data_IF_310331218193
#
_entry.id   IF_310331218193
#
_cell.length_a   1.000
_cell.length_b   1.000
_cell.length_c   1.000
_cell.angle_alpha   90.00
_cell.angle_beta   90.00
_cell.angle_gamma   90.00
#
_symmetry.space_group_name_H-M   'P 1'
#
loop_
_entity.id
_entity.type
_entity.pdbx_description
1 polymer ?
#
# COMPACT_ATOMS: atom_id res chain seq x y z
N UNK A 1 -23.92 -10.19 6.45
CA UNK A 1 -22.58 -10.09 6.08
C UNK A 1 -22.86 -9.22 4.63
N UNK A 2 -22.34 -8.07 4.14
CA UNK A 2 -22.47 -7.02 2.92
C UNK A 2 -21.69 -8.29 2.18
N UNK A 3 -22.18 -8.97 1.03
CA UNK A 3 -21.58 -9.35 -0.33
C UNK A 3 -20.83 -8.06 -1.45
N UNK A 4 -20.07 -8.67 -1.74
CA UNK A 4 -19.23 -7.87 -2.70
C UNK A 4 -19.88 -7.21 -3.85
N UNK A 5 -20.97 -7.90 -4.18
CA UNK A 5 -22.55 -7.20 -4.86
C UNK A 5 -23.26 -6.31 -4.53
N UNK A 6 -23.52 -6.37 -3.08
CA UNK A 6 -24.40 -5.93 -2.20
C UNK A 6 -23.48 -4.25 -2.28
N UNK A 7 -22.58 -4.59 -2.06
CA UNK A 7 -21.64 -3.33 -1.68
C UNK A 7 -20.72 -2.50 -3.08
N UNK A 8 -20.92 -3.19 -4.22
CA UNK A 8 -20.93 -2.78 -5.61
C UNK A 8 -22.47 -1.68 -6.22
N UNK A 9 -23.07 -2.13 -5.46
CA UNK A 9 -24.53 -1.44 -6.00
C UNK A 9 -24.45 0.01 -4.88
N UNK A 10 -24.48 -0.26 -3.88
CA UNK A 10 -24.24 1.01 -2.80
C UNK A 10 -23.62 1.89 -3.15
N UNK A 11 -21.95 1.66 -3.40
CA UNK A 11 -21.67 2.49 -4.38
C UNK A 11 -21.09 3.39 -5.41
N UNK A 12 -21.94 2.33 -6.47
CA UNK A 12 -22.02 3.19 -7.68
C UNK A 12 -23.56 3.90 -7.67
N UNK A 13 -24.48 3.72 -6.74
CA UNK A 13 -25.62 4.50 -6.98
C UNK A 13 -25.63 5.57 -6.07
N UNK A 14 -25.12 4.99 -4.84
CA UNK A 14 -25.31 5.90 -3.87
C UNK A 14 -24.38 6.38 -3.35
N UNK A 15 -23.54 6.74 -3.18
CA UNK A 15 -21.76 7.03 -2.61
C UNK A 15 -21.15 7.83 -3.70
N UNK A 16 -20.94 7.31 -4.95
CA UNK A 16 -20.44 8.08 -6.08
C UNK A 16 -20.70 9.31 -6.56
N UNK A 17 -22.62 9.58 -6.22
CA UNK A 17 -23.03 10.58 -6.28
C UNK A 17 -22.22 11.22 -5.28
N UNK A 18 -22.19 11.33 -4.31
CA UNK A 18 -22.30 12.36 -2.99
C UNK A 18 -20.47 12.84 -2.58
N UNK A 19 -19.94 11.81 -3.64
CA UNK A 19 -18.17 12.25 -2.96
C UNK A 19 -18.05 13.25 -4.37
N UNK A 20 -16.74 14.36 -3.93
CA UNK A 20 -16.09 15.38 -4.97
C UNK A 20 -15.77 15.19 -5.65
N UNK A 21 -14.92 13.63 -5.76
CA UNK A 21 -14.20 13.08 -6.91
C UNK A 21 -14.67 11.78 -7.04
N UNK A 22 -15.83 11.69 -7.89
CA UNK A 22 -16.39 9.97 -7.88
C UNK A 22 -14.99 9.28 -8.97
N UNK A 23 -14.74 10.01 -9.82
CA UNK A 23 -13.66 8.90 -10.56
C UNK A 23 -12.26 8.87 -10.03
N UNK A 24 -11.74 8.65 -8.80
CA UNK A 24 -11.30 8.28 -8.01
C UNK A 24 -11.57 6.89 -7.30
N UNK A 25 -12.88 6.33 -7.37
CA UNK A 25 -13.51 5.36 -7.20
C UNK A 25 -13.96 4.62 -7.95
N UNK A 26 -14.12 4.61 -9.33
CA UNK A 26 -15.06 3.62 -10.70
C UNK A 26 -14.32 2.70 -10.84
N UNK A 27 -12.96 2.45 -11.09
CA UNK A 27 -12.48 1.15 -11.33
C UNK A 27 -13.03 0.48 -12.86
N UNK A 28 -13.34 1.67 -13.72
CA UNK A 28 -13.41 1.31 -14.97
C UNK A 28 -12.31 1.67 -15.87
N UNK A 29 -10.94 1.19 -15.46
CA UNK A 29 -9.48 1.64 -16.42
C UNK A 29 -9.53 0.65 -17.24
N UNK A 30 -8.97 1.01 -18.66
CA UNK A 30 -8.55 0.52 -19.05
C UNK A 30 -7.48 -0.91 -18.89
N UNK A 31 -7.30 -2.27 -19.60
CA UNK A 31 -6.63 -2.60 -18.36
C UNK A 31 -6.88 -3.59 -17.37
N UNK A 32 -7.91 -2.87 -16.83
CA UNK A 32 -7.78 -3.63 -15.35
C UNK A 32 -8.31 -4.75 -15.33
N UNK A 33 -7.26 -6.16 -14.43
CA UNK A 33 -7.77 -7.06 -14.38
C UNK A 33 -8.66 -7.96 -14.31
N UNK A 34 -9.78 -8.90 -14.10
CA UNK A 34 -11.11 -9.25 -13.64
C UNK A 34 -10.40 -10.79 -14.04
N UNK A 35 -10.81 -11.58 -12.97
CA UNK A 35 -10.67 -12.59 -12.41
C UNK A 35 -11.92 -13.12 -11.88
N UNK A 36 -12.57 -14.35 -12.38
CA UNK A 36 -13.62 -15.16 -11.85
C UNK A 36 -13.36 -15.13 -10.49
N UNK A 37 -14.07 -15.24 -9.26
CA UNK A 37 -13.65 -15.74 -7.47
C UNK A 37 -13.40 -17.23 -7.59
N UNK A 38 -14.43 -17.90 -8.75
CA UNK A 38 -14.32 -19.60 -8.34
C UNK A 38 -12.79 -19.78 -8.81
N UNK A 39 -12.01 -18.85 -9.44
CA UNK A 39 -10.48 -19.29 -10.25
C UNK A 39 -9.99 -18.84 -9.75
N UNK A 40 -10.09 -18.01 -8.69
CA UNK A 40 -8.83 -17.51 -7.57
C UNK A 40 -8.73 -17.85 -6.53
N UNK A 41 -7.69 -18.67 -6.02
CA UNK A 41 -7.45 -19.08 -4.67
C UNK A 41 -6.52 -18.42 -3.67
N UNK A 42 -5.52 -17.15 -4.20
CA UNK A 42 -5.16 -16.05 -3.65
C UNK A 42 -5.93 -14.58 -4.13
N UNK A 43 -5.72 -14.13 -3.01
CA UNK A 43 -6.33 -12.71 -3.18
C UNK A 43 -5.14 -11.63 -2.47
N UNK A 44 -4.68 -11.22 -3.31
CA UNK A 44 -4.08 -9.79 -2.89
C UNK A 44 -4.75 -8.15 -2.64
N UNK A 45 -4.72 -7.67 -2.03
CA UNK A 45 -4.93 -6.14 -1.98
C UNK A 45 -4.22 -5.57 -2.18
N UNK A 46 -3.48 -4.76 -3.43
CA UNK A 46 -2.42 -3.79 -2.87
C UNK A 46 -2.72 -2.09 -2.96
N UNK A 47 -2.28 -2.12 -1.59
CA UNK A 47 -2.65 -0.72 -0.94
C UNK A 47 -1.32 0.44 -0.94
N UNK A 48 -2.16 1.68 -1.64
CA UNK A 48 -1.49 2.71 -1.78
C UNK A 48 -2.07 3.71 -0.59
N UNK A 49 -1.12 4.32 0.69
CA UNK A 49 -1.67 5.11 1.49
C UNK A 49 -2.14 6.22 1.25
N UNK A 50 -2.33 6.72 -0.11
CA UNK A 50 -2.87 7.80 -0.14
C UNK A 50 -3.79 7.99 -1.64
N UNK A 51 -4.26 8.97 -1.87
CA UNK A 51 -5.18 9.29 -2.97
C UNK A 51 -5.06 8.73 -3.76
N UNK A 52 -6.18 7.98 -4.50
CA UNK A 52 -6.10 7.66 -5.97
C UNK A 52 -4.81 8.31 -6.87
N UNK A 53 -5.56 9.68 -6.91
CA UNK A 53 -4.70 10.69 -8.34
C UNK A 53 -3.23 10.63 -8.10
N UNK A 54 -2.71 10.48 -6.76
CA UNK A 54 -1.21 10.08 -5.91
C UNK A 54 -0.52 8.86 -5.99
N UNK A 55 -1.91 7.82 -6.48
CA UNK A 55 -1.14 6.36 -6.14
C UNK A 55 -1.05 5.86 -7.61
N UNK A 56 -2.16 6.48 -8.76
CA UNK A 56 -2.15 5.87 -9.95
C UNK A 56 -0.84 6.13 -10.94
N UNK A 57 0.08 7.61 -10.57
CA UNK A 57 1.19 7.08 -11.24
C UNK A 57 2.44 6.87 -10.71
N UNK A 58 1.82 5.92 -9.62
CA UNK A 58 3.55 4.99 -8.97
C UNK A 58 3.35 3.88 -9.62
N UNK A 59 4.65 3.45 -10.73
CA UNK A 59 5.02 2.72 -11.12
C UNK A 59 4.81 1.44 -10.78
N UNK A 60 5.52 1.08 -9.30
CA UNK A 60 5.98 0.16 -8.63
C UNK A 60 4.65 -0.66 -8.47
N UNK A 61 3.53 0.33 -8.09
CA UNK A 61 1.80 -0.83 -8.01
C UNK A 61 1.45 -1.38 -8.50
N UNK A 62 1.74 -0.54 -9.81
CA UNK A 62 1.32 -1.17 -11.35
C UNK A 62 2.00 -2.31 -11.82
N UNK A 63 3.31 -2.42 -11.84
CA UNK A 63 4.16 -3.53 -11.65
C UNK A 63 3.88 -4.57 -12.00
N UNK A 64 3.58 -4.71 -9.84
CA UNK A 64 3.10 -5.16 -8.89
C UNK A 64 1.79 -5.95 -9.39
N UNK A 65 1.12 -5.24 -9.82
CA UNK A 65 -0.64 -5.53 -10.20
C UNK A 65 -0.18 -6.72 -10.98
N UNK A 66 0.28 -6.06 -12.52
CA UNK A 66 0.47 -6.59 -13.65
C UNK A 66 1.33 -7.87 -13.22
N UNK A 67 2.63 -8.43 -12.41
CA UNK A 67 2.73 -9.54 -12.11
C UNK A 67 1.91 -10.37 -11.44
N UNK A 68 1.45 -9.87 -10.32
CA UNK A 68 0.70 -11.25 -9.76
C UNK A 68 -0.34 -11.40 -10.72
N UNK A 69 -1.02 -10.64 -11.44
CA UNK A 69 -2.70 -10.61 -12.28
C UNK A 69 -2.08 -11.68 -13.18
N UNK A 70 -0.63 -11.81 -13.88
CA UNK A 70 -0.26 -12.78 -14.59
C UNK A 70 -0.24 -13.71 -14.29
N UNK A 71 -0.38 -14.72 -12.74
CA UNK A 71 -0.28 -15.91 -12.47
C UNK A 71 -1.36 -16.11 -12.24
N UNK A 72 -1.77 -17.55 -13.00
CA UNK A 72 -3.06 -18.56 -12.77
C UNK A 72 -3.36 -18.34 -10.82
N UNK A 73 -4.48 -18.02 -10.81
CA UNK A 73 -5.09 -18.43 -9.46
C UNK A 73 -5.07 -16.97 -8.79
N UNK A 74 -3.89 -16.08 -8.94
CA UNK A 74 -4.18 -14.86 -8.17
C UNK A 74 -4.68 -13.83 -8.35
N UNK A 75 -5.65 -13.04 -7.63
CA UNK A 75 -5.98 -11.77 -8.13
C UNK A 75 -5.68 -10.77 -7.02
N UNK A 76 -4.79 -9.48 -7.62
CA UNK A 76 -4.44 -8.87 -6.54
C UNK A 76 -5.54 -7.50 -7.55
N UNK A 77 -5.65 -6.83 -6.57
CA UNK A 77 -6.64 -5.64 -6.77
C UNK A 77 -5.63 -4.35 -6.07
N UNK A 78 -6.17 -3.16 -6.29
CA UNK A 78 -5.62 -2.17 -5.80
C UNK A 78 -6.55 -1.38 -4.85
N UNK A 79 -6.57 -0.69 -4.05
CA UNK A 79 -7.02 -0.08 -2.72
C UNK A 79 -6.09 1.03 -2.66
N UNK A 80 -7.16 2.42 -2.63
CA UNK A 80 -6.45 4.07 -1.86
C UNK A 80 -7.18 4.31 -0.87
N UNK A 81 -6.32 5.13 0.07
CA UNK A 81 -6.77 5.92 0.84
C UNK A 81 -8.10 6.72 0.42
N UNK A 82 -9.39 6.56 1.37
CA UNK A 82 -10.22 7.92 0.80
C UNK A 82 -10.15 9.13 0.70
N UNK A 83 -10.64 9.66 0.48
CA UNK A 83 -10.77 11.21 0.40
C UNK A 83 -11.69 11.28 1.79
N UNK A 84 -11.84 12.51 2.56
CA UNK A 84 -12.23 13.33 3.45
C UNK A 84 -13.57 12.55 3.23
N UNK A 85 -14.25 13.09 2.35
CA UNK A 85 -15.72 12.98 2.07
C UNK A 85 -16.00 11.50 1.75
N UNK A 86 -15.14 10.76 1.08
CA UNK A 86 -15.27 9.05 1.14
C UNK A 86 -15.42 8.73 2.88
N UNK A 87 -14.54 9.10 3.31
CA UNK A 87 -14.25 8.00 4.46
C UNK A 87 -15.29 8.67 5.35
N UNK A 88 -15.87 10.05 5.22
CA UNK A 88 -17.12 10.43 6.24
C UNK A 88 -18.08 9.51 5.88
N UNK A 89 -18.70 9.23 4.42
CA UNK A 89 -19.95 8.36 4.38
C UNK A 89 -19.96 7.10 4.57
N UNK A 90 -18.24 6.11 4.89
CA UNK A 90 -18.13 5.13 4.75
C UNK A 90 -18.38 4.86 6.54
N UNK A 91 -17.96 5.68 7.70
CA UNK A 91 -18.18 5.80 8.85
C UNK A 91 -19.17 5.70 9.69
N UNK A 92 -20.08 7.02 8.50
CA UNK A 92 -21.25 7.17 8.98
C UNK A 92 -22.42 5.85 8.83
N UNK A 93 -21.87 5.22 7.81
CA UNK A 93 -22.85 4.34 7.01
C UNK A 93 -22.15 2.34 7.63
N UNK A 94 -21.05 2.69 8.32
CA UNK A 94 -21.03 1.81 9.25
C UNK A 94 -20.25 0.70 7.73
N UNK A 95 -19.78 1.32 6.53
CA UNK A 95 -19.77 0.46 5.28
C UNK A 95 -18.24 0.02 5.02
N UNK A 96 -16.83 -0.95 5.14
CA UNK A 96 -16.02 -1.00 5.03
C UNK A 96 -15.33 -0.61 3.69
N UNK A 97 -13.77 -0.15 3.82
CA UNK A 97 -12.79 0.10 3.16
C UNK A 97 -12.83 -1.03 1.82
N UNK A 98 -12.91 -0.74 0.84
CA UNK A 98 -12.86 -1.71 -0.80
C UNK A 98 -12.27 -0.94 -1.62
N UNK A 99 -11.90 -2.35 -2.04
CA UNK A 99 -11.22 -2.70 -3.31
C UNK A 99 -11.78 -1.89 -4.90
N UNK A 100 -10.33 -1.39 -5.48
CA UNK A 100 -10.91 -0.59 -6.93
C UNK A 100 -11.75 -1.49 -8.21
N UNK A 101 -11.26 -2.06 -7.99
CA UNK A 101 -11.46 -2.82 -9.34
C UNK A 101 -13.02 -4.02 -9.10
N UNK A 102 -12.97 -4.78 -7.83
CA UNK A 102 -14.39 -6.01 -7.67
C UNK A 102 -14.92 -4.82 -6.39
N UNK A 103 -14.64 -4.13 -5.74
CA UNK A 103 -15.39 -3.59 -4.48
C UNK A 103 -15.28 -4.59 -3.48
N UNK A 104 -14.14 -5.58 -3.26
CA UNK A 104 -14.37 -6.45 -2.18
C UNK A 104 -13.85 -5.55 -0.75
N UNK A 105 -14.24 -5.85 -0.24
CA UNK A 105 -14.38 -5.25 1.37
C UNK A 105 -12.86 -5.66 1.83
N UNK A 106 -11.52 -4.94 2.83
CA UNK A 106 -10.57 -5.20 2.50
C UNK A 106 -9.93 -6.58 3.61
N UNK A 107 -10.77 -6.73 4.40
CA UNK A 107 -10.99 -7.73 5.52
C UNK A 107 -10.96 -9.10 4.66
N UNK A 108 -11.80 -9.28 3.35
CA UNK A 108 -12.02 -10.48 2.35
C UNK A 108 -10.73 -10.96 1.89
N UNK A 109 -9.70 -10.33 1.76
CA UNK A 109 -8.66 -10.73 1.00
C UNK A 109 -7.48 -11.13 1.88
N UNK A 110 -6.53 -12.19 1.49
CA UNK A 110 -5.64 -13.22 2.00
C UNK A 110 -4.41 -12.00 2.72
N UNK A 111 -4.03 -11.63 1.85
CA UNK A 111 -2.84 -10.28 2.32
C UNK A 111 -3.48 -8.74 1.78
N UNK A 112 -2.71 -7.76 2.38
CA UNK A 112 -2.77 -6.27 2.01
C UNK A 112 -1.55 -5.84 1.88
N UNK A 113 -0.96 -5.60 0.77
CA UNK A 113 0.30 -5.18 0.62
C UNK A 113 0.28 -3.80 0.31
N UNK A 114 0.94 -2.77 1.65
CA UNK A 114 1.17 -1.06 1.51
C UNK A 114 2.61 -1.23 0.63
N UNK A 115 2.32 0.09 0.16
CA UNK A 115 3.63 0.90 -0.41
C UNK A 115 3.97 1.58 0.20
N UNK A 116 5.00 2.17 0.83
CA UNK A 116 5.79 2.98 1.70
C UNK A 116 6.66 4.06 0.81
N UNK A 117 5.90 5.32 0.13
CA UNK A 117 7.04 6.00 -0.43
C UNK A 117 6.97 6.76 0.44
N UNK A 118 6.52 7.63 1.73
CA UNK A 118 6.72 8.59 2.39
C UNK A 118 6.39 8.31 3.66
N UNK A 119 6.77 8.94 5.11
CA UNK A 119 6.76 8.42 6.38
C UNK A 119 5.25 9.08 6.38
N UNK A 120 4.61 10.60 6.14
CA UNK A 120 3.96 11.22 5.99
C UNK A 120 2.44 10.22 6.11
N UNK A 121 2.61 9.15 4.82
CA UNK A 121 1.13 8.40 4.83
C UNK A 121 0.70 6.87 5.44
N UNK A 122 2.32 7.26 6.87
CA UNK A 122 1.66 5.66 7.84
C UNK A 122 0.03 6.09 8.85
N UNK A 123 -0.33 7.53 8.78
CA UNK A 123 -1.41 7.51 9.67
C UNK A 123 -2.38 7.49 8.97
N UNK A 124 -2.34 7.36 7.58
CA UNK A 124 -3.09 6.68 6.77
C UNK A 124 -3.20 5.35 6.73
N UNK A 125 -2.18 4.41 6.36
CA UNK A 125 -2.11 3.12 6.69
C UNK A 125 -3.20 2.77 8.27
N UNK A 126 -2.86 3.24 9.03
CA UNK A 126 -3.79 3.04 10.22
C UNK A 126 -5.52 2.87 10.11
N UNK A 127 -5.44 4.62 9.37
CA UNK A 127 -7.34 4.67 9.18
C UNK A 127 -7.79 3.82 8.41
N UNK A 128 -6.84 3.13 7.06
CA UNK A 128 -7.69 2.08 6.13
C UNK A 128 -7.74 1.01 6.77
N UNK A 129 -6.44 0.73 7.89
CA UNK A 129 -6.58 -0.94 9.03
C UNK A 129 -8.26 -0.62 9.35
N UNK A 130 -8.21 0.23 10.00
CA UNK A 130 -9.63 0.61 10.50
C UNK A 130 -10.65 0.57 9.97
N UNK A 131 -10.87 1.76 8.88
CA UNK A 131 -11.95 1.38 7.81
C UNK A 131 -12.33 0.29 7.14
N UNK A 132 -11.50 -0.97 7.16
CA UNK A 132 -11.76 -2.28 6.84
C UNK A 132 -11.81 -3.15 7.88
N UNK A 133 -12.10 -2.86 8.73
CA UNK A 133 -12.22 -3.65 10.47
C UNK A 133 -11.13 -4.96 10.51
N UNK A 134 -10.21 -4.35 10.11
CA UNK A 134 -8.86 -4.70 10.37
C UNK A 134 -8.13 -4.81 11.31
N UNK A 135 -7.54 -5.23 12.52
CA UNK A 135 -6.99 -5.18 14.09
C UNK A 135 -5.56 -4.25 13.73
N UNK A 136 -5.30 -3.28 14.09
CA UNK A 136 -4.58 -2.43 14.03
C UNK A 136 -3.36 -2.76 14.44
N UNK A 137 -2.96 -3.40 15.91
CA UNK A 137 -1.56 -4.67 15.70
C UNK A 137 -1.55 -5.30 15.16
N UNK A 138 -0.67 -6.23 14.83
CA UNK A 138 -0.14 -7.14 14.74
C UNK A 138 -0.68 -8.38 15.62
N UNK A 139 -0.38 -8.12 16.82
CA UNK A 139 -0.47 -9.11 18.02
C UNK A 139 -2.53 -9.64 17.74
N UNK A 140 -3.18 -8.68 17.43
CA UNK A 140 -4.17 -8.66 17.63
C UNK A 140 -5.31 -9.41 16.20
N UNK A 141 -4.14 -9.59 15.15
CA UNK A 141 -4.52 -10.35 14.56
C UNK A 141 -4.97 -11.85 14.26
N UNK A 142 -5.93 -12.61 14.04
CA UNK A 142 -6.18 -13.99 13.83
C UNK A 142 -5.88 -14.85 12.63
N UNK A 143 -5.97 -15.90 12.57
CA UNK A 143 -5.73 -16.61 11.31
C UNK A 143 -7.36 -16.10 10.04
N UNK A 144 -7.97 -15.65 10.37
CA UNK A 144 -9.23 -14.86 9.36
C UNK A 144 -8.89 -13.51 9.00
N UNK A 145 -8.09 -12.54 9.59
CA UNK A 145 -7.48 -11.49 9.01
C UNK A 145 -6.39 -11.63 7.64
N UNK A 146 -6.35 -10.66 7.20
CA UNK A 146 -5.61 -10.49 6.04
C UNK A 146 -4.14 -10.40 6.80
N UNK A 147 -3.31 -10.62 6.10
CA UNK A 147 -1.83 -10.85 6.29
C UNK A 147 -1.49 -9.50 5.74
N UNK A 148 -0.59 -8.51 6.44
CA UNK A 148 -0.75 -7.13 6.41
C UNK A 148 1.56 -6.40 6.23
N UNK A 149 1.71 -6.95 4.81
CA UNK A 149 2.85 -6.76 4.34
C UNK A 149 3.47 -5.21 3.63
N UNK A 150 4.01 -4.96 3.99
CA UNK A 150 4.43 -3.40 3.98
C UNK A 150 6.07 -3.69 2.69
N UNK A 151 5.85 -2.73 1.73
CA UNK A 151 7.49 -2.14 0.95
C UNK A 151 7.65 -0.93 0.37
N UNK A 152 8.64 -1.20 -0.46
CA UNK A 152 8.66 0.60 -0.96
C UNK A 152 10.31 1.17 -0.29
N UNK A 153 10.14 2.15 -0.69
CA UNK A 153 11.65 2.85 -0.03
C UNK A 153 11.57 3.19 1.16
N UNK A 154 10.85 3.17 2.12
CA UNK A 154 10.56 3.60 3.55
C UNK A 154 10.58 2.16 4.36
N UNK A 155 10.19 1.36 3.91
CA UNK A 155 10.91 -0.14 4.32
C UNK A 155 12.15 -0.23 5.10
N UNK A 156 13.48 -0.26 4.70
CA UNK A 156 14.38 0.39 4.87
C UNK A 156 14.54 1.07 6.72
N UNK A 157 13.43 1.45 7.05
CA UNK A 157 12.95 2.14 8.47
C UNK A 157 11.82 1.41 8.74
N UNK A 158 11.67 0.28 9.58
CA UNK A 158 10.61 -0.88 9.41
C UNK A 158 10.06 -0.07 10.93
N UNK A 159 10.90 0.20 11.92
CA UNK A 159 10.56 0.74 13.31
C UNK A 159 9.37 1.14 13.76
N UNK A 160 8.90 2.48 12.82
CA UNK A 160 7.32 3.28 13.60
C UNK A 160 5.99 2.38 12.98
N UNK A 161 6.64 1.77 12.30
CA UNK A 161 5.19 0.68 11.57
C UNK A 161 5.54 -0.82 12.25
N UNK A 162 6.65 -1.09 13.17
CA UNK A 162 6.78 -2.46 13.32
C UNK A 162 5.82 -3.34 14.04
N UNK A 163 5.01 -2.82 14.95
CA UNK A 163 3.92 -3.31 15.96
C UNK A 163 1.91 -3.43 14.78
N UNK A 164 2.31 -2.96 14.05
CA UNK A 164 1.23 -2.59 12.60
C UNK A 164 1.52 -3.35 11.74
N UNK A 165 2.91 -4.35 11.06
CA UNK A 165 2.63 -4.49 9.94
C UNK A 165 3.49 -6.27 10.50
N UNK A 166 2.92 -6.88 9.46
CA UNK A 166 2.89 -8.90 9.72
C UNK A 166 5.02 -8.84 9.26
N UNK A 167 4.65 -8.36 8.14
CA UNK A 167 6.08 -8.30 7.23
C UNK A 167 6.57 -7.22 6.15
N UNK A 168 7.94 -7.14 6.35
CA UNK A 168 8.34 -6.01 5.93
C UNK A 168 9.30 -6.54 4.47
N UNK A 169 9.10 -5.83 3.26
CA UNK A 169 9.75 -6.50 1.89
C UNK A 169 10.78 -5.20 1.73
N UNK A 170 11.55 -5.90 1.91
CA UNK A 170 12.98 -4.84 1.05
C UNK A 170 13.90 -5.15 0.30
N UNK A 171 13.97 -4.23 -0.73
CA UNK A 171 14.62 -4.65 -2.00
C UNK A 171 13.74 -3.98 -3.08
N UNK A 172 14.06 -5.35 -4.06
CA UNK A 172 13.05 -5.06 -5.40
C UNK A 172 12.22 -5.69 -5.44
N UNK A 173 10.61 -5.28 -5.34
CA UNK A 173 9.44 -5.63 -4.95
C UNK A 173 8.88 -6.63 -6.46
N UNK A 174 9.86 -6.42 -7.62
CA UNK A 174 9.07 -7.00 -8.62
C UNK A 174 9.58 -8.61 -8.76
N UNK A 175 10.77 -9.06 -7.88
CA UNK A 175 11.17 -10.58 -7.49
C UNK A 175 10.67 -11.20 -6.26
N UNK A 176 10.27 -9.88 -5.29
CA UNK A 176 10.05 -10.99 -3.97
C UNK A 176 8.39 -11.39 -3.85
N UNK A 177 7.62 -10.22 -4.75
CA UNK A 177 6.24 -9.93 -4.64
C UNK A 177 5.80 -11.86 -5.22
N UNK A 178 6.14 -12.26 -5.81
CA UNK A 178 6.21 -13.56 -6.30
C UNK A 178 6.55 -14.94 -5.32
N UNK A 179 7.64 -14.74 -4.85
CA UNK A 179 7.84 -15.73 -3.57
C UNK A 179 6.82 -15.23 -2.15
N UNK A 180 6.55 -14.06 -2.03
CA UNK A 180 5.77 -13.57 -0.68
C UNK A 180 4.08 -14.47 -1.37
N UNK A 181 3.54 -14.16 -2.82
CA UNK A 181 2.47 -15.00 -2.93
C UNK A 181 2.39 -16.41 -2.94
N UNK A 182 4.00 -17.05 -3.32
CA UNK A 182 4.10 -18.93 -2.94
C UNK A 182 3.87 -18.76 -1.59
N UNK A 183 4.43 -18.35 -0.69
CA UNK A 183 4.36 -18.66 0.91
C UNK A 183 2.86 -17.94 1.41
N UNK A 184 2.25 -17.28 0.70
CA UNK A 184 0.57 -17.74 1.29
C UNK A 184 -0.17 -18.75 0.52
N UNK A 185 0.59 -19.48 -0.45
CA UNK A 185 -0.40 -20.89 -0.87
C UNK A 185 0.38 -21.66 -0.07
N UNK A 186 1.31 -21.52 0.63
CA UNK A 186 1.95 -22.56 1.15
C UNK A 186 0.83 -22.69 2.52
N UNK A 187 -0.16 -24.35 2.39
CA UNK A 187 -0.42 -24.58 3.34
C UNK A 187 0.21 -24.81 4.66
N UNK A 188 1.64 -25.34 5.07
CA UNK A 188 2.37 -25.71 5.64
C UNK A 188 2.90 -23.96 6.95
N UNK A 189 2.93 -22.97 6.03
CA UNK A 189 3.12 -21.37 6.44
C UNK A 189 1.54 -21.13 6.74
N UNK A 190 1.16 -22.48 8.05
CA UNK A 190 -0.05 -21.92 8.95
C UNK A 190 -0.17 -20.01 8.79
N UNK A 191 -1.48 -19.57 8.23
CA UNK A 191 -1.76 -18.11 8.59
C UNK A 191 -0.98 -17.46 9.66
N UNK A 192 -0.34 -17.90 10.42
CA UNK A 192 0.61 -16.80 11.35
C UNK A 192 1.81 -16.54 10.58
N UNK A 193 2.35 -15.44 10.27
CA UNK A 193 3.94 -14.93 10.81
C UNK A 193 4.04 -14.76 11.97
N UNK A 194 4.39 -15.72 12.49
CA UNK A 194 5.01 -15.29 13.90
C UNK A 194 6.12 -13.93 13.70
N UNK A 195 5.38 -12.98 14.33
CA UNK A 195 6.24 -11.81 14.67
C UNK A 195 8.00 -12.77 15.06
N UNK A 196 9.19 -11.79 14.52
CA UNK A 196 10.13 -12.87 15.07
C UNK A 196 10.59 -12.42 16.65
N UNK A 197 10.92 -13.58 17.61
CA UNK A 197 10.83 -13.42 19.01
C UNK A 197 11.47 -12.17 18.90
N UNK A 198 10.85 -11.81 19.88
CA UNK A 198 11.61 -10.19 20.63
C UNK A 198 13.27 -10.38 20.69
N UNK A 199 14.10 -9.83 19.86
CA UNK A 199 15.25 -10.38 19.78
C UNK A 199 15.54 -9.88 18.35
N UNK A 200 15.54 -8.80 17.38
CA UNK A 200 15.91 -7.81 16.78
C UNK A 200 16.67 -7.10 18.37
N UNK A 201 18.20 -7.65 18.90
CA UNK A 201 18.81 -6.49 19.24
C UNK A 201 18.60 -5.25 18.83
N UNK A 202 18.46 -4.35 19.65
CA UNK A 202 18.52 -2.32 19.22
C UNK A 202 19.57 -2.89 18.37
N UNK A 203 19.30 -1.97 16.67
CA UNK A 203 20.96 -1.16 17.07
C UNK A 203 22.07 -0.65 17.63
N UNK A 204 23.10 -0.75 17.81
CA UNK A 204 23.57 -0.94 19.02
C UNK A 204 23.78 0.73 18.87
N UNK A 205 23.46 1.22 20.17
CA UNK A 205 22.93 3.24 20.61
C UNK A 205 24.78 3.84 19.74
N UNK A 206 24.08 4.17 18.13
CA UNK A 206 25.21 4.32 17.01
C UNK A 206 25.23 4.95 15.84
N UNK A 207 23.58 5.64 15.82
CA UNK A 207 23.90 6.98 15.26
C UNK A 207 24.74 8.11 15.96
N UNK A 208 25.86 7.37 15.26
CA UNK A 208 26.98 8.74 16.04
C UNK A 208 25.76 10.23 15.61
N UNK A 209 25.97 11.18 16.73
CA UNK A 209 25.45 12.37 15.77
C UNK A 209 26.02 12.99 14.49
N UNK A 210 24.92 13.44 13.34
CA UNK A 210 25.99 14.10 12.47
C UNK A 210 26.62 14.87 12.82
N UNK A 211 28.32 15.47 13.09
CA UNK A 211 28.97 16.21 13.21
C UNK A 211 27.95 17.43 12.98
N UNK A 212 28.35 18.63 14.19
CA UNK A 212 27.74 19.15 14.06
C UNK A 212 28.99 20.38 13.12
N UNK A 213 28.74 20.44 12.17
CA UNK A 213 29.51 20.97 11.29
C UNK A 213 28.94 21.12 9.71
N UNK A 214 27.94 21.82 9.38
CA UNK A 214 27.53 21.95 7.92
C UNK A 214 28.63 22.99 7.71
N UNK A 215 29.91 22.80 7.29
CA UNK A 215 30.87 23.75 6.05
C UNK A 215 30.04 24.37 5.55
N UNK A 216 29.82 26.48 6.02
CA UNK A 216 29.32 27.02 4.79
C UNK A 216 29.66 26.39 3.70
N UNK A 217 29.03 26.66 2.82
CA UNK A 217 29.62 26.40 0.81
C UNK A 217 30.47 27.58 0.97
N UNK A 218 31.37 27.92 0.44
CA UNK A 218 32.58 28.54 -0.12
C UNK A 218 31.55 29.68 -0.91
N UNK A 219 31.38 31.27 -0.10
CA UNK A 219 30.99 32.30 -1.33
C UNK A 219 31.98 32.52 -2.33
N UNK A 220 31.43 31.88 -3.65
CA UNK A 220 32.35 31.95 -4.89
C UNK A 220 31.82 31.90 -6.36
N UNK A 221 30.66 32.31 -6.21
CA UNK A 221 30.09 32.03 -7.66
C UNK A 221 31.14 33.06 -8.13
N UNK A 222 32.14 32.22 -9.38
CA UNK A 222 32.79 32.89 -10.42
C UNK A 222 32.20 33.57 -11.41
N UNK A 223 32.22 34.99 -11.88
CA UNK A 223 31.22 35.92 -12.74
C UNK A 223 31.85 34.87 -13.76
N UNK A 224 30.80 34.97 -15.37
CA UNK A 224 30.96 34.22 -16.49
C UNK A 224 32.56 34.83 -16.96
N UNK A 225 32.75 34.70 -17.87
CA UNK A 225 33.82 35.07 -18.63
C UNK A 225 33.03 36.03 -19.74
N UNK A 226 32.97 37.40 -19.59
CA UNK A 226 32.70 37.89 -20.96
C UNK A 226 33.40 38.42 -22.19
N UNK A 227 32.92 37.60 -23.22
CA UNK A 227 34.12 37.87 -24.25
C UNK A 227 33.22 36.71 -25.60
N UNK A 228 32.20 37.34 -26.20
CA UNK A 228 31.82 37.56 -27.69
C UNK A 228 33.02 37.81 -28.26
N UNK A 229 33.92 36.92 -29.15
CA UNK A 229 34.80 37.59 -30.26
C UNK A 229 33.90 37.55 -31.48
N UNK A 230 33.40 38.09 -32.45
CA UNK A 230 32.85 38.28 -33.58
C UNK A 230 33.94 37.47 -34.63
N UNK A 231 33.24 36.54 -34.80
CA UNK A 231 34.07 35.51 -36.45
C UNK A 231 34.19 36.70 -37.45
N UNK A 232 35.28 35.97 -38.57
CA UNK A 232 35.46 36.90 -39.61
C UNK A 232 34.99 36.09 -40.74
#
# INVERSE_FOLDING_TARGET
>A
MLTAETLRDIVDREILPRVEKPSRYLGGELNAARKEPAETDLRIALAFPDLYDLGLPNLGILILYEVLNRQPGIAAERVYAPGIDLEAILRERGLPLFSLESRTPLAHFDAIGFTLQYELSYTNILNMLDLAGVPLLSADREERHPIIIAGGPCAFNPEPLADVIDAFAIGDGEEVILEIAAALRDPAVGRGLRPAPDGLRPAPDGLRPAPDGLRPAPDGLRPAPDGLRPAP
#
